data_IF_881605582588
#
_entry.id   IF_881605582588
#
_cell.length_a   1.000
_cell.length_b   1.000
_cell.length_c   1.000
_cell.angle_alpha   90.00
_cell.angle_beta   90.00
_cell.angle_gamma   90.00
#
_symmetry.space_group_name_H-M   'P 1'
#
loop_
_entity.id
_entity.type
_entity.pdbx_description
1 polymer ?
#
# COMPACT_ATOMS: atom_id res chain seq x y z
N UNK A 1 22.08 1.44 -0.48
CA UNK A 1 21.05 0.68 -0.44
C UNK A 1 19.88 0.85 -0.36
N UNK A 2 19.08 0.60 -1.36
CA UNK A 2 17.49 1.56 -1.43
C UNK A 2 16.56 0.58 -0.44
N UNK A 3 16.14 1.36 0.68
CA UNK A 3 15.02 0.69 1.08
C UNK A 3 13.49 1.24 1.21
N UNK A 4 12.46 0.12 1.15
CA UNK A 4 11.09 -0.14 0.74
C UNK A 4 10.13 0.02 1.70
N UNK A 5 8.99 0.48 1.66
CA UNK A 5 8.33 0.28 2.81
C UNK A 5 6.83 0.13 2.15
N UNK A 6 6.54 -0.73 2.95
CA UNK A 6 4.93 -0.76 2.08
C UNK A 6 3.91 -0.64 2.94
N UNK A 7 2.99 0.16 2.86
CA UNK A 7 1.89 0.52 3.75
C UNK A 7 0.72 0.04 3.45
N UNK A 8 0.60 -1.15 4.13
CA UNK A 8 -1.31 -1.53 4.19
C UNK A 8 -2.21 -1.60 4.52
N UNK A 9 -3.00 -1.91 4.05
CA UNK A 9 -4.37 -1.16 4.49
C UNK A 9 -5.63 -1.24 3.68
N UNK A 10 -6.75 -0.63 4.31
CA UNK A 10 -7.85 -0.76 3.50
C UNK A 10 -7.88 0.21 2.41
N UNK A 11 -7.86 1.70 2.92
CA UNK A 11 -7.42 2.87 2.09
C UNK A 11 -8.86 3.25 1.93
N UNK A 12 -10.00 3.20 2.68
CA UNK A 12 -11.74 3.42 2.09
C UNK A 12 -11.89 4.49 2.77
N UNK A 13 -11.99 5.77 2.17
CA UNK A 13 -10.52 6.05 1.33
C UNK A 13 -9.45 6.51 2.42
N UNK A 14 -8.19 6.91 1.49
CA UNK A 14 -6.90 7.28 2.46
C UNK A 14 -7.39 8.48 2.68
N UNK A 15 -6.57 8.87 4.02
CA UNK A 15 -7.06 10.39 4.60
C UNK A 15 -5.66 10.82 4.28
N UNK A 16 -5.95 12.51 5.34
CA UNK A 16 -4.28 13.00 5.40
C UNK A 16 -3.62 11.91 6.76
N UNK A 17 -4.04 11.88 7.57
CA UNK A 17 -3.09 10.69 8.63
C UNK A 17 -2.57 9.25 7.50
N UNK A 18 -3.13 9.08 6.93
CA UNK A 18 -2.29 8.09 6.27
C UNK A 18 -0.93 8.94 5.34
N UNK A 19 -1.27 9.70 4.98
CA UNK A 19 -0.16 11.11 3.57
C UNK A 19 0.94 11.42 4.75
N UNK A 20 0.36 11.71 5.89
CA UNK A 20 1.86 12.42 6.81
C UNK A 20 2.35 10.79 7.73
N UNK A 21 2.13 10.06 7.45
CA UNK A 21 3.01 8.44 8.01
C UNK A 21 4.09 8.72 6.58
N UNK A 22 2.98 8.26 5.61
CA UNK A 22 4.16 7.72 4.22
C UNK A 22 5.08 8.64 3.84
N UNK A 23 4.80 10.55 4.05
CA UNK A 23 5.72 11.66 4.40
C UNK A 23 6.71 11.62 5.42
N UNK A 24 6.26 10.86 6.34
CA UNK A 24 7.11 11.25 7.85
C UNK A 24 8.45 9.96 7.39
N UNK A 25 8.16 8.98 6.58
CA UNK A 25 8.73 7.67 6.35
C UNK A 25 9.97 8.02 5.34
N UNK A 26 9.32 8.93 4.66
CA UNK A 26 10.76 9.05 3.99
C UNK A 26 11.42 10.45 3.99
N UNK A 27 10.56 11.49 4.39
CA UNK A 27 11.18 12.73 5.27
C UNK A 27 12.54 11.98 6.13
N UNK A 28 12.04 11.29 6.94
CA UNK A 28 12.81 10.75 8.03
C UNK A 28 13.87 9.72 7.58
N UNK A 29 14.10 9.11 6.48
CA UNK A 29 14.57 8.30 6.02
C UNK A 29 14.57 6.76 6.29
N UNK A 30 13.33 6.97 6.71
CA UNK A 30 12.91 5.37 7.07
C UNK A 30 13.23 4.08 5.66
N UNK A 31 12.45 4.91 4.62
CA UNK A 31 12.48 4.09 3.40
C UNK A 31 13.05 5.27 2.51
N UNK A 32 13.28 4.57 1.31
CA UNK A 32 13.59 5.64 0.17
C UNK A 32 12.47 5.64 -0.98
N UNK A 33 11.49 4.61 -0.64
CA UNK A 33 10.39 4.47 -1.32
C UNK A 33 9.23 3.86 -0.53
N UNK A 34 7.77 4.30 -1.05
CA UNK A 34 6.71 3.58 -0.18
C UNK A 34 6.00 3.02 -1.21
N UNK A 35 5.49 2.24 -0.91
CA UNK A 35 3.89 1.47 -1.88
C UNK A 35 2.66 1.61 -0.54
N UNK A 36 2.01 2.11 -1.21
CA UNK A 36 0.50 2.12 -0.58
C UNK A 36 0.13 0.76 -1.03
N UNK A 37 -0.74 -0.02 -0.30
CA UNK A 37 -0.64 -1.74 -0.51
C UNK A 37 -2.18 -1.73 -0.03
N UNK A 38 -3.63 -1.09 -0.73
CA UNK A 38 -4.58 -1.68 -0.72
C UNK A 38 -4.91 -3.37 -0.82
N UNK A 39 -6.02 -3.77 0.47
CA UNK A 39 -5.79 -5.13 0.35
C UNK A 39 -6.92 -5.62 -0.44
N UNK A 40 -7.27 -6.91 -0.42
CA UNK A 40 -8.31 -7.32 -1.21
C UNK A 40 -9.37 -7.33 -0.32
N UNK A 41 -10.45 -7.04 -0.84
CA UNK A 41 -11.64 -7.66 0.07
C UNK A 41 -12.62 -8.48 -0.93
N UNK A 42 -13.15 -9.23 -0.24
CA UNK A 42 -14.24 -9.80 -0.90
C UNK A 42 -15.26 -9.46 -1.25
N UNK A 43 -16.20 -9.39 -2.36
CA UNK A 43 -17.15 -8.94 -2.67
C UNK A 43 -18.92 -9.61 -2.14
N UNK A 44 -18.05 -11.03 -0.99
CA UNK A 44 -19.12 -11.55 -0.57
C UNK A 44 -18.75 -11.68 0.77
N UNK A 45 -18.31 -10.54 1.48
CA UNK A 45 -18.16 -10.12 2.53
C UNK A 45 -19.35 -9.54 3.23
N UNK A 46 -20.08 -10.11 3.99
CA UNK A 46 -21.77 -9.58 4.25
C UNK A 46 -21.73 -8.53 5.15
N UNK A 47 -22.29 -7.32 5.34
CA UNK A 47 -22.68 -6.27 6.34
C UNK A 47 -21.94 -4.89 6.14
N UNK A 48 -21.03 -5.19 4.72
CA UNK A 48 -20.28 -4.12 4.56
C UNK A 48 -20.38 -3.32 3.57
N UNK A 49 -20.21 -2.22 3.16
CA UNK A 49 -20.07 -1.58 1.80
C UNK A 49 -18.69 -1.04 2.39
N UNK A 50 -18.06 -1.27 1.09
CA UNK A 50 -16.58 -0.49 0.64
C UNK A 50 -16.76 -0.56 -0.94
N UNK A 51 -15.47 0.61 -1.35
CA UNK A 51 -15.16 0.81 -2.78
C UNK A 51 -14.59 -0.24 -2.92
N UNK A 52 -14.85 0.09 -4.43
CA UNK A 52 -14.00 -1.38 -5.43
C UNK A 52 -12.46 -1.27 -5.10
N UNK A 53 -11.42 -2.00 -5.27
CA UNK A 53 -10.36 -1.80 -5.79
C UNK A 53 -9.51 -1.11 -6.32
N UNK A 54 -10.16 -0.70 -7.61
CA UNK A 54 -10.13 -0.55 -8.69
C UNK A 54 -10.04 1.59 -8.46
N UNK A 55 -11.12 1.80 -7.26
CA UNK A 55 -11.50 2.61 -6.57
C UNK A 55 -10.95 3.33 -6.06
N UNK A 56 -10.53 2.26 -4.74
CA UNK A 56 -9.33 2.70 -4.18
C UNK A 56 -7.66 3.36 -4.51
N UNK A 57 -7.79 2.55 -5.53
CA UNK A 57 -6.49 2.63 -6.21
C UNK A 57 -6.47 4.10 -6.81
N UNK A 58 -7.35 4.58 -7.60
CA UNK A 58 -7.33 5.84 -8.09
C UNK A 58 -7.14 6.93 -7.23
N UNK A 59 -8.00 6.72 -5.90
CA UNK A 59 -8.46 7.71 -4.74
C UNK A 59 -6.69 7.86 -4.22
N UNK A 60 -6.08 6.74 -3.88
CA UNK A 60 -4.75 6.94 -3.84
C UNK A 60 -3.91 7.48 -4.40
N UNK A 61 -4.01 6.98 -6.03
CA UNK A 61 -2.99 7.88 -6.87
C UNK A 61 -3.08 9.47 -7.29
N UNK A 62 -4.50 9.76 -6.53
CA UNK A 62 -5.07 11.33 -6.67
C UNK A 62 -4.46 12.12 -5.80
N UNK A 63 -4.30 10.98 -4.61
CA UNK A 63 -3.69 12.11 -3.02
C UNK A 63 -2.35 11.74 -3.25
N UNK A 64 -1.25 10.86 -4.06
CA UNK A 64 0.28 11.37 -4.28
C UNK A 64 0.38 11.74 -5.27
N UNK A 65 -0.15 12.46 -6.05
CA UNK A 65 0.21 12.53 -7.37
C UNK A 65 1.59 13.60 -7.21
N UNK A 66 1.97 14.29 -6.03
CA UNK A 66 2.71 15.41 -5.94
C UNK A 66 4.13 14.75 -5.59
N UNK A 67 3.92 13.43 -4.98
CA UNK A 67 4.48 12.59 -3.73
C UNK A 67 5.68 12.21 -4.82
N UNK A 68 6.75 12.02 -5.69
CA UNK A 68 7.49 11.00 -6.61
C UNK A 68 8.16 9.96 -5.74
N UNK A 69 8.05 9.59 -4.15
CA UNK A 69 9.01 8.46 -3.56
C UNK A 69 7.87 7.60 -3.39
N UNK A 70 6.26 8.24 -4.07
CA UNK A 70 5.23 7.44 -2.79
C UNK A 70 4.54 6.68 -4.41
N UNK A 71 4.08 5.66 -3.95
CA UNK A 71 3.33 5.09 -5.25
C UNK A 71 2.11 3.72 -4.49
N UNK A 72 1.20 3.66 -5.62
CA UNK A 72 0.17 2.68 -5.21
C UNK A 72 0.19 1.35 -6.06
N UNK A 73 0.13 0.05 -5.29
CA UNK A 73 0.35 -0.57 -5.58
C UNK A 73 -1.18 -1.63 -5.69
N UNK A 74 -0.94 -2.64 -6.64
CA UNK A 74 -2.29 -3.17 -6.76
C UNK A 74 -2.11 -4.28 -6.40
N UNK A 75 -1.33 -5.10 -6.09
CA UNK A 75 -0.70 -6.56 -6.06
C UNK A 75 -1.70 -7.53 -5.18
N UNK A 76 -2.16 -6.87 -4.20
CA UNK A 76 -2.86 -7.82 -2.82
C UNK A 76 -4.13 -7.57 -3.54
N UNK A 77 -4.97 -6.42 -4.21
CA UNK A 77 -6.30 -6.53 -4.90
C UNK A 77 -5.95 -7.34 -6.51
N UNK A 78 -5.04 -7.67 -6.84
CA UNK A 78 -4.75 -8.53 -8.08
C UNK A 78 -4.92 -10.07 -7.57
N UNK A 79 -4.19 -10.49 -6.60
CA UNK A 79 -4.26 -11.82 -6.20
C UNK A 79 -5.76 -12.22 -5.93
N UNK A 80 -6.52 -11.64 -5.45
CA UNK A 80 -8.40 -12.15 -5.36
C UNK A 80 -8.65 -12.92 -4.29
N UNK A 81 -7.60 -13.07 -3.24
CA UNK A 81 -7.55 -14.04 -2.06
C UNK A 81 -7.05 -13.45 -1.06
N UNK A 82 -7.13 -13.95 0.25
CA UNK A 82 -6.50 -13.63 1.68
C UNK A 82 -5.47 -13.22 1.29
N UNK A 83 -4.71 -12.21 1.04
CA UNK A 83 -3.18 -11.82 1.57
C UNK A 83 -2.47 -12.11 2.87
N UNK A 84 -1.55 -13.01 2.95
CA UNK A 84 -0.50 -12.43 3.77
C UNK A 84 0.70 -11.98 3.94
N UNK A 85 1.30 -10.99 4.76
CA UNK A 85 1.79 -10.03 4.94
C UNK A 85 3.35 -10.59 4.58
N UNK A 86 3.25 -12.04 4.68
CA UNK A 86 4.93 -12.74 4.47
C UNK A 86 4.93 -12.73 2.84
N UNK A 87 3.55 -13.32 2.33
CA UNK A 87 3.32 -13.48 0.97
C UNK A 87 3.98 -12.31 -0.17
N UNK A 88 3.46 -11.17 0.23
CA UNK A 88 3.64 -9.61 -0.26
C UNK A 88 5.07 -9.50 0.06
N UNK A 89 5.73 -9.50 1.36
CA UNK A 89 7.23 -9.64 1.77
C UNK A 89 7.69 -10.00 0.41
N UNK A 90 7.91 -11.24 0.48
CA UNK A 90 8.67 -12.19 -0.69
C UNK A 90 8.59 -11.81 -1.63
N UNK A 91 7.33 -11.32 -2.34
CA UNK A 91 7.02 -10.97 -3.74
C UNK A 91 8.18 -9.83 -4.06
N UNK A 92 7.91 -9.16 -3.00
CA UNK A 92 8.56 -7.29 -3.10
C UNK A 92 10.17 -8.01 -2.99
N UNK A 93 10.38 -8.31 -2.56
CA UNK A 93 11.95 -8.84 -2.11
C UNK A 93 12.61 -9.41 -3.20
N UNK A 94 11.52 -10.44 -4.11
CA UNK A 94 12.14 -11.07 -5.34
C UNK A 94 11.80 -10.05 -6.27
N UNK A 95 11.15 -9.00 -6.45
CA UNK A 95 11.03 -7.84 -7.45
C UNK A 95 12.30 -6.64 -7.57
N UNK A 96 12.69 -6.49 -6.28
CA UNK A 96 13.38 -5.23 -6.14
C UNK A 96 14.58 -5.95 -5.29
N UNK A 97 15.04 -6.93 -4.95
CA UNK A 97 16.15 -7.37 -3.82
C UNK A 97 16.76 -6.38 -3.21
N UNK A 98 16.12 -5.64 -2.21
CA UNK A 98 16.34 -4.51 -1.46
C UNK A 98 15.57 -4.83 -0.20
N UNK A 99 16.06 -4.23 0.93
CA UNK A 99 15.29 -4.19 1.98
C UNK A 99 13.86 -3.65 2.06
N UNK A 100 12.99 -4.57 2.49
CA UNK A 100 11.55 -4.50 2.42
C UNK A 100 10.96 -4.00 4.27
N UNK A 101 10.06 -2.95 4.31
CA UNK A 101 9.58 -3.34 5.60
C UNK A 101 8.14 -3.21 5.34
N UNK A 102 7.34 -3.46 6.32
CA UNK A 102 6.06 -3.36 6.44
C UNK A 102 5.13 -2.62 7.51
N UNK A 103 4.70 -1.80 7.52
CA UNK A 103 3.68 -0.52 8.28
C UNK A 103 2.52 -1.35 8.06
N UNK A 104 1.49 -1.57 8.64
CA UNK A 104 -0.07 -1.53 9.25
C UNK A 104 -0.63 0.05 9.58
N UNK A 105 -2.09 -0.15 9.11
CA UNK A 105 -2.98 0.70 9.55
C UNK A 105 -4.15 0.31 10.41
#
# INVERSE_FOLDING_TARGET
MTRIAIYGGTFDPIHMGHLEVAKAVIEEKAADRLFFMPNYISPFKQGEIHSSGEDRINMINIAIRDLPSIEASDYEIKRKSPSYTIDTLEAFERKFSHDICYLFN
#
